data_IF_322989495305
#
_entry.id   IF_322989495305
#
_cell.length_a   1.000
_cell.length_b   1.000
_cell.length_c   1.000
_cell.angle_alpha   90.00
_cell.angle_beta   90.00
_cell.angle_gamma   90.00
#
_symmetry.space_group_name_H-M   'P 1'
#
loop_
_entity.id
_entity.type
_entity.pdbx_description
1 polymer ?
#
# COMPACT_ATOMS: atom_id res chain seq x y z
N UNK A 1 -22.07 -41.80 4.94
CA UNK A 1 -21.17 -41.01 4.42
C UNK A 1 -21.40 -39.76 4.30
N UNK A 2 -22.36 -39.64 5.24
CA UNK A 2 -22.48 -37.89 5.33
C UNK A 2 -21.79 -36.69 6.63
N UNK A 3 -21.41 -38.10 7.59
CA UNK A 3 -20.81 -37.40 8.56
C UNK A 3 -19.43 -36.91 8.43
N UNK A 4 -18.66 -37.07 7.39
CA UNK A 4 -17.41 -37.16 6.63
C UNK A 4 -17.55 -35.86 6.04
N UNK A 5 -18.46 -35.16 5.49
CA UNK A 5 -18.75 -34.17 4.87
C UNK A 5 -18.91 -33.01 5.66
N UNK A 6 -19.83 -32.84 6.98
CA UNK A 6 -19.80 -32.23 7.98
C UNK A 6 -18.28 -31.68 8.46
N UNK A 7 -17.48 -32.37 8.96
CA UNK A 7 -16.65 -32.87 9.88
C UNK A 7 -15.91 -31.71 8.88
N UNK A 8 -15.40 -32.16 7.33
CA UNK A 8 -14.61 -31.58 6.57
C UNK A 8 -15.01 -30.40 6.24
N UNK A 9 -16.41 -29.81 5.73
CA UNK A 9 -16.75 -28.67 6.01
C UNK A 9 -16.84 -27.34 7.35
N UNK A 10 -16.62 -28.03 8.31
CA UNK A 10 -16.19 -27.33 9.91
C UNK A 10 -14.57 -26.86 9.67
N UNK A 11 -14.17 -27.93 9.00
CA UNK A 11 -12.45 -27.85 8.92
C UNK A 11 -12.14 -26.53 8.15
N UNK A 12 -12.90 -26.63 6.57
CA UNK A 12 -12.57 -25.66 6.04
C UNK A 12 -12.88 -24.18 6.14
N UNK A 13 -14.21 -24.30 6.92
CA UNK A 13 -14.48 -23.18 7.05
C UNK A 13 -13.67 -22.34 8.32
N UNK A 14 -13.26 -23.03 9.19
CA UNK A 14 -12.08 -22.97 10.11
C UNK A 14 -10.68 -22.27 10.23
N UNK A 15 -10.24 -23.35 9.20
CA UNK A 15 -8.56 -22.67 7.74
C UNK A 15 -9.38 -21.07 7.24
N UNK A 16 -10.21 -21.11 6.72
CA UNK A 16 -10.54 -19.81 5.84
C UNK A 16 -10.35 -18.47 7.34
N UNK A 17 -11.41 -18.80 7.83
CA UNK A 17 -11.00 -17.13 9.27
C UNK A 17 -9.78 -17.46 9.90
N UNK A 18 -9.13 -18.85 10.03
CA UNK A 18 -7.54 -18.12 10.43
C UNK A 18 -6.75 -18.19 9.33
N UNK A 19 -6.86 -17.96 8.34
CA UNK A 19 -6.53 -18.01 7.29
C UNK A 19 -6.44 -16.11 6.94
N UNK A 20 -8.23 -15.69 6.94
CA UNK A 20 -8.39 -14.30 7.25
C UNK A 20 -7.72 -13.33 7.72
N UNK A 21 -7.77 -14.13 8.71
CA UNK A 21 -7.08 -13.48 10.48
C UNK A 21 -5.91 -12.94 10.27
N UNK A 22 -5.21 -14.49 9.72
CA UNK A 22 -3.44 -14.47 9.87
C UNK A 22 -3.26 -13.27 8.53
N UNK A 23 -4.01 -12.71 7.43
CA UNK A 23 -3.99 -12.34 6.26
C UNK A 23 -4.12 -10.50 7.25
N UNK A 24 -4.84 -10.28 7.71
CA UNK A 24 -5.35 -9.10 7.95
C UNK A 24 -4.51 -8.92 9.36
N UNK A 25 -4.16 -9.71 10.17
CA UNK A 25 -2.77 -9.08 10.87
C UNK A 25 -1.75 -8.68 10.27
N UNK A 26 -1.51 -9.75 9.55
CA UNK A 26 0.12 -9.48 8.72
C UNK A 26 0.07 -8.08 8.23
N UNK A 27 -1.26 -7.97 7.40
CA UNK A 27 -1.46 -6.91 6.26
C UNK A 27 -1.18 -5.24 7.38
N UNK A 28 -2.14 -5.58 8.36
CA UNK A 28 -2.36 -4.30 9.58
C UNK A 28 -0.81 -4.09 9.79
N UNK A 29 -0.08 -5.34 10.30
CA UNK A 29 1.31 -4.98 11.37
C UNK A 29 2.42 -4.69 10.25
N UNK A 30 2.16 -5.11 9.16
CA UNK A 30 3.00 -4.19 7.92
C UNK A 30 3.08 -3.20 7.41
N UNK A 31 1.81 -2.69 7.42
CA UNK A 31 1.57 -1.23 7.23
C UNK A 31 1.72 -0.52 8.22
N UNK A 32 1.46 -1.00 9.63
CA UNK A 32 1.86 0.26 10.40
C UNK A 32 3.16 0.37 10.95
N UNK A 33 3.80 -0.74 10.52
CA UNK A 33 5.66 -0.32 10.51
C UNK A 33 6.00 0.74 9.64
N UNK A 34 5.25 0.48 8.29
CA UNK A 34 5.64 0.95 6.81
C UNK A 34 5.01 2.47 7.38
N UNK A 35 4.14 2.76 7.98
CA UNK A 35 3.96 4.36 7.95
C UNK A 35 4.65 4.88 9.83
N UNK A 36 4.86 4.02 9.81
CA UNK A 36 5.92 4.54 11.33
C UNK A 36 7.41 5.15 11.06
N UNK A 37 7.88 4.02 9.82
CA UNK A 37 9.13 4.23 9.77
C UNK A 37 9.17 5.30 8.22
N UNK A 38 8.21 5.47 7.63
CA UNK A 38 7.92 5.94 6.57
C UNK A 38 8.68 7.65 7.01
N UNK A 39 8.87 8.30 5.69
CA UNK A 39 9.72 9.48 5.94
C UNK A 39 8.32 10.58 6.14
N UNK A 40 8.93 11.43 7.25
CA UNK A 40 7.65 12.33 7.16
C UNK A 40 7.28 13.30 5.88
N UNK A 41 8.58 13.76 5.33
CA UNK A 41 8.57 14.38 4.19
C UNK A 41 9.64 14.11 2.84
N UNK A 42 10.16 15.07 2.04
CA UNK A 42 10.92 14.76 1.38
C UNK A 42 11.75 14.25 1.93
N UNK A 43 13.07 12.89 1.87
CA UNK A 43 14.27 12.59 2.36
C UNK A 43 15.56 13.27 1.55
N UNK A 44 16.44 13.78 1.90
CA UNK A 44 17.31 14.14 1.40
C UNK A 44 18.32 13.49 1.40
N UNK A 45 18.72 12.06 2.15
CA UNK A 45 19.20 11.00 1.99
C UNK A 45 19.51 9.96 0.84
N UNK A 46 18.42 10.49 -0.08
CA UNK A 46 18.66 9.47 -1.17
C UNK A 46 17.84 10.06 -2.15
N UNK A 47 18.70 10.17 -3.55
CA UNK A 47 19.26 10.81 -4.65
C UNK A 47 17.59 11.09 -5.12
N UNK A 48 17.40 10.18 -5.36
CA UNK A 48 15.99 9.92 -6.82
C UNK A 48 14.67 10.09 -5.61
N UNK A 49 14.86 9.60 -4.40
CA UNK A 49 13.57 9.57 -3.30
C UNK A 49 12.62 10.60 -3.68
N UNK A 50 12.40 11.81 -4.40
CA UNK A 50 12.05 12.84 -4.61
C UNK A 50 11.55 13.34 -6.28
N UNK A 51 11.72 11.89 -6.74
CA UNK A 51 11.23 12.51 -8.38
C UNK A 51 10.04 12.00 -8.31
N UNK A 52 9.37 10.83 -7.64
CA UNK A 52 8.23 10.16 -7.76
C UNK A 52 6.88 11.77 -7.63
N UNK A 53 7.22 11.92 -5.96
CA UNK A 53 6.27 13.00 -5.46
C UNK A 53 6.24 14.47 -6.21
N UNK A 54 7.28 14.95 -6.94
CA UNK A 54 7.69 16.01 -7.89
C UNK A 54 6.69 15.83 -8.89
N UNK A 55 6.81 14.51 -9.66
CA UNK A 55 6.29 14.38 -10.92
C UNK A 55 4.59 13.94 -10.62
N UNK A 56 4.26 13.60 -9.68
CA UNK A 56 2.89 13.33 -9.45
C UNK A 56 2.54 14.41 -9.15
N UNK A 57 3.18 15.48 -8.18
CA UNK A 57 2.68 16.83 -8.15
C UNK A 57 1.96 17.59 -9.44
N UNK A 58 3.43 17.75 -10.35
CA UNK A 58 3.38 18.46 -11.57
C UNK A 58 2.52 17.74 -12.97
N UNK A 59 2.31 16.50 -12.49
CA UNK A 59 2.00 15.64 -13.82
C UNK A 59 3.11 15.45 -14.48
N UNK A 60 4.16 15.29 -14.54
CA UNK A 60 5.62 15.52 -14.98
C UNK A 60 5.86 13.56 -15.53
N UNK A 61 7.33 13.98 -16.58
CA UNK A 61 7.37 12.38 -16.29
C UNK A 61 9.16 12.04 -16.29
N UNK A 62 9.13 10.75 -15.17
CA UNK A 62 10.25 10.66 -14.04
C UNK A 62 11.27 10.40 -15.23
N UNK A 63 10.87 8.66 -15.61
CA UNK A 63 11.97 8.68 -16.96
C UNK A 63 11.46 7.90 -17.97
N UNK A 64 12.11 6.83 -19.20
CA UNK A 64 11.70 6.44 -20.09
C UNK A 64 10.58 5.84 -19.99
N UNK A 65 9.71 5.28 -20.27
CA UNK A 65 8.42 4.73 -19.87
C UNK A 65 7.20 5.45 -19.23
N UNK A 66 7.80 6.52 -18.49
CA UNK A 66 6.90 7.62 -17.86
C UNK A 66 5.74 7.27 -16.55
N UNK A 67 5.40 5.97 -16.39
CA UNK A 67 5.05 5.58 -15.33
C UNK A 67 3.46 6.46 -15.17
N UNK A 68 2.55 6.45 -16.18
CA UNK A 68 1.27 7.46 -16.10
C UNK A 68 0.29 6.98 -15.06
N UNK A 69 0.03 5.72 -15.31
CA UNK A 69 -1.01 5.44 -14.25
C UNK A 69 -0.24 5.75 -12.29
N UNK A 70 0.97 5.64 -12.55
CA UNK A 70 1.63 6.39 -10.95
C UNK A 70 1.84 7.36 -10.97
N UNK A 71 1.86 8.00 -11.86
CA UNK A 71 1.65 9.58 -12.35
C UNK A 71 0.22 10.50 -11.85
N UNK A 72 -0.67 9.94 -12.54
CA UNK A 72 -2.50 10.08 -11.98
C UNK A 72 -2.75 9.41 -10.91
N UNK A 73 -2.56 8.52 -10.33
CA UNK A 73 -3.27 8.07 -9.17
C UNK A 73 -1.90 8.75 -8.00
N UNK A 74 -0.85 9.01 -7.85
CA UNK A 74 -0.37 9.91 -7.40
C UNK A 74 -0.75 11.77 -7.29
N UNK A 75 -1.14 11.59 -8.43
CA UNK A 75 -2.14 13.30 -8.70
C UNK A 75 -3.13 13.12 -7.80
N UNK A 76 -3.75 12.23 -7.49
CA UNK A 76 -4.91 12.33 -7.07
C UNK A 76 -4.65 12.17 -5.19
N UNK A 77 -3.63 11.83 -4.78
CA UNK A 77 -3.46 11.76 -3.61
C UNK A 77 -2.77 13.01 -3.07
N UNK A 78 -2.04 13.72 -4.25
CA UNK A 78 -1.80 15.56 -4.05
C UNK A 78 -2.78 16.27 -3.41
N UNK A 79 -3.66 15.64 -4.20
CA UNK A 79 -5.11 16.89 -3.76
C UNK A 79 -5.79 16.57 -2.44
N UNK A 80 -5.56 15.55 -1.88
CA UNK A 80 -6.01 15.52 -0.21
C UNK A 80 -5.27 16.40 0.76
N UNK A 81 -6.01 16.81 1.76
CA UNK A 81 -5.75 18.34 2.54
C UNK A 81 -4.97 18.02 3.82
N UNK A 82 -4.32 16.79 3.83
CA UNK A 82 -3.60 16.46 5.38
C UNK A 82 -1.96 15.95 4.95
N UNK A 83 -1.16 16.67 6.03
CA UNK A 83 0.27 16.54 5.80
C UNK A 83 0.93 17.06 4.49
N UNK A 84 2.15 17.03 4.20
CA UNK A 84 2.35 17.68 2.99
C UNK A 84 2.60 16.52 1.70
N UNK A 85 3.08 16.86 0.68
CA UNK A 85 2.61 16.06 -0.66
C UNK A 85 3.88 15.07 -1.14
N UNK A 86 4.94 15.02 -0.12
CA UNK A 86 5.82 13.84 -0.24
C UNK A 86 5.48 13.09 0.81
N UNK A 87 4.79 12.91 1.57
CA UNK A 87 4.13 12.09 2.81
C UNK A 87 3.47 11.74 1.81
N UNK A 88 2.34 11.86 0.79
CA UNK A 88 0.95 11.42 0.32
C UNK A 88 1.44 10.74 -0.97
N UNK A 89 2.53 10.97 -1.30
CA UNK A 89 2.96 10.28 -2.75
C UNK A 89 4.21 8.91 -2.26
#
# INVERSE_FOLDING_TARGET
METKRFVAAGRTAWDRVGDLLLVVVLFAASLALYVHTLAPSVATLFDDSLEFPLVSYRLGIAHPTGYPLYTLLGKLFTLAPWQDVAWRV
#
